data_IF_279244394730
#
_entry.id   IF_279244394730
#
_cell.length_a   1.000
_cell.length_b   1.000
_cell.length_c   1.000
_cell.angle_alpha   90.00
_cell.angle_beta   90.00
_cell.angle_gamma   90.00
#
_symmetry.space_group_name_H-M   'P 1'
#
loop_
_entity.id
_entity.type
_entity.pdbx_description
1 polymer ?
#
# COMPACT_ATOMS: atom_id res chain seq x y z
N UNK A 1 -21.04 16.70 3.70
CA UNK A 1 -19.97 17.05 2.94
C UNK A 1 -20.19 16.32 1.42
N UNK A 2 -20.03 17.28 0.20
CA UNK A 2 -20.34 16.29 -0.92
C UNK A 2 -18.70 15.43 -1.23
N UNK A 3 -19.30 14.27 -2.11
CA UNK A 3 -18.05 13.62 -2.24
C UNK A 3 -16.82 13.81 -3.58
N UNK A 4 -17.50 15.59 -3.99
CA UNK A 4 -16.17 16.16 -4.44
C UNK A 4 -15.31 16.99 -3.93
N UNK A 5 -15.70 17.67 -2.52
CA UNK A 5 -14.86 18.51 -1.62
C UNK A 5 -14.18 16.92 -1.19
N UNK A 6 -14.15 16.09 -0.84
CA UNK A 6 -13.82 14.74 0.01
C UNK A 6 -12.41 15.05 -1.06
N UNK A 7 -12.73 14.74 -2.60
CA UNK A 7 -11.88 14.26 -3.54
C UNK A 7 -10.79 15.15 -3.67
N UNK A 8 -11.23 16.67 -3.69
CA UNK A 8 -10.36 17.78 -3.60
C UNK A 8 -9.41 17.91 -2.19
N UNK A 9 -9.53 17.39 -1.29
CA UNK A 9 -8.83 17.30 -0.02
C UNK A 9 -8.01 16.45 -0.62
N UNK A 10 -8.10 14.86 -1.07
CA UNK A 10 -7.68 14.29 -0.85
C UNK A 10 -6.55 14.50 -2.25
N UNK A 11 -6.46 14.89 -3.07
CA UNK A 11 -5.60 15.34 -4.22
C UNK A 11 -4.79 16.25 -3.46
N UNK A 12 -5.54 17.68 -2.98
CA UNK A 12 -4.38 18.70 -2.39
C UNK A 12 -3.23 17.95 -1.27
N UNK A 13 -3.63 17.10 -0.81
CA UNK A 13 -2.85 16.38 0.72
C UNK A 13 -2.31 15.52 -0.05
N UNK A 14 -1.92 15.16 -1.22
CA UNK A 14 -1.53 14.26 -1.66
C UNK A 14 -0.26 14.86 -2.50
N UNK A 15 -0.93 16.22 -3.35
CA UNK A 15 0.38 17.07 -4.10
C UNK A 15 0.97 17.45 -3.51
N UNK A 16 0.75 17.86 -1.79
CA UNK A 16 2.15 18.51 -1.12
C UNK A 16 2.62 17.21 -0.85
N UNK A 17 2.65 15.93 -1.01
CA UNK A 17 4.05 14.63 -1.15
C UNK A 17 4.69 15.24 -1.87
N UNK A 18 5.82 15.30 -1.66
CA UNK A 18 7.14 15.06 -2.16
C UNK A 18 7.05 14.47 -3.72
N UNK A 19 8.18 15.48 -4.39
CA UNK A 19 9.01 15.23 -5.49
C UNK A 19 9.20 13.82 -5.75
N UNK A 20 8.53 12.71 -6.34
CA UNK A 20 8.76 11.57 -7.30
C UNK A 20 9.36 11.63 -8.33
N UNK A 21 10.17 11.24 -8.76
CA UNK A 21 10.91 11.36 -10.06
C UNK A 21 9.93 10.31 -11.16
N UNK A 22 9.29 10.21 -12.07
CA UNK A 22 8.30 10.05 -12.63
C UNK A 22 8.95 8.51 -13.39
N UNK A 23 9.81 7.99 -13.03
CA UNK A 23 9.89 7.07 -13.34
C UNK A 23 10.03 5.38 -12.98
N UNK A 24 9.69 6.05 -11.44
CA UNK A 24 9.99 4.78 -10.67
C UNK A 24 8.38 4.01 -9.96
N UNK A 25 7.77 3.17 -10.72
CA UNK A 25 7.21 2.40 -10.87
C UNK A 25 7.21 1.55 -9.27
N UNK A 26 6.36 2.30 -7.80
CA UNK A 26 5.73 1.92 -6.46
C UNK A 26 4.99 1.20 -6.52
N UNK A 27 5.05 0.23 -5.76
CA UNK A 27 4.56 -0.67 -4.65
C UNK A 27 4.04 -0.72 -3.62
N UNK A 28 3.16 -0.42 -2.65
CA UNK A 28 2.64 -0.87 -1.03
C UNK A 28 2.37 -2.18 -1.41
N UNK A 29 2.58 -2.51 -0.09
CA UNK A 29 1.83 -4.15 -0.12
C UNK A 29 0.89 -4.15 1.53
N UNK A 30 -0.60 -4.16 0.85
CA UNK A 30 -1.16 -4.38 2.21
C UNK A 30 -0.67 -5.93 2.95
N UNK A 31 -0.86 -5.48 4.07
CA UNK A 31 -0.24 -6.78 5.58
C UNK A 31 -1.04 -8.02 4.90
N UNK A 32 -1.58 -8.53 4.68
CA UNK A 32 -2.43 -9.40 3.55
C UNK A 32 -1.69 -9.66 2.41
N UNK A 33 -0.77 -9.26 2.04
CA UNK A 33 -0.10 -9.54 0.98
C UNK A 33 1.18 -10.16 1.38
N UNK A 34 1.69 -9.53 2.26
CA UNK A 34 2.43 -10.08 3.20
C UNK A 34 2.52 -11.37 4.16
N UNK A 35 1.64 -11.41 4.53
CA UNK A 35 1.40 -13.06 5.16
C UNK A 35 1.32 -14.48 4.01
N UNK A 36 0.54 -13.72 2.71
CA UNK A 36 0.80 -14.82 1.90
C UNK A 36 1.92 -15.03 1.59
N UNK A 37 2.79 -14.21 1.05
CA UNK A 37 4.43 -14.11 0.64
C UNK A 37 5.11 -14.96 1.63
N UNK A 38 4.97 -14.39 3.00
CA UNK A 38 5.44 -15.61 4.37
C UNK A 38 5.01 -16.71 4.44
N UNK A 39 3.83 -16.90 3.74
CA UNK A 39 3.51 -18.37 3.64
C UNK A 39 3.76 -19.20 2.49
N UNK A 40 4.91 -18.54 1.58
CA UNK A 40 5.22 -19.67 0.14
C UNK A 40 5.14 -18.85 -0.82
N UNK A 41 3.79 -17.66 -1.21
CA UNK A 41 3.21 -17.09 -2.09
C UNK A 41 4.71 -16.71 -3.37
N UNK A 42 4.32 -16.91 -4.23
CA UNK A 42 5.65 -15.89 -5.58
C UNK A 42 5.01 -14.84 -5.54
N UNK A 43 5.90 -13.69 -5.52
CA UNK A 43 5.99 -12.08 -5.83
C UNK A 43 6.02 -12.30 -7.31
N UNK A 44 4.78 -11.51 -8.33
CA UNK A 44 5.21 -11.28 -9.86
C UNK A 44 5.67 -10.08 -9.76
N UNK A 45 6.52 -9.11 -9.40
CA UNK A 45 6.62 -7.97 -9.43
C UNK A 45 7.71 -8.08 -10.88
N UNK A 46 8.14 -6.77 -11.08
CA UNK A 46 9.22 -6.91 -12.10
C UNK A 46 10.35 -6.60 -10.90
N UNK A 47 11.62 -7.10 -11.41
CA UNK A 47 12.78 -7.57 -10.66
C UNK A 47 13.26 -5.99 -9.82
N UNK A 48 12.61 -5.31 -10.61
CA UNK A 48 13.22 -3.57 -10.44
C UNK A 48 12.02 -2.69 -9.70
N UNK A 49 11.07 -3.36 -9.72
CA UNK A 49 10.47 -2.72 -8.67
C UNK A 49 10.96 -2.27 -7.20
N UNK A 50 9.82 -0.88 -7.15
CA UNK A 50 10.34 -0.45 -5.70
C UNK A 50 9.04 -0.87 -4.86
N UNK A 51 9.10 -1.91 -3.98
CA UNK A 51 7.99 -1.78 -2.72
C UNK A 51 8.49 -0.97 -1.43
N UNK A 52 7.39 -0.44 -0.98
CA UNK A 52 7.49 0.35 0.32
C UNK A 52 6.06 -0.81 1.24
N UNK A 53 6.54 -0.89 2.50
CA UNK A 53 5.92 -1.11 3.50
C UNK A 53 5.08 -0.04 4.71
N UNK A 54 4.09 -0.28 5.00
CA UNK A 54 3.63 0.75 6.48
C UNK A 54 3.63 -0.16 7.28
N UNK A 55 4.65 1.04 8.01
CA UNK A 55 5.14 0.36 9.60
C UNK A 55 4.00 -0.12 10.10
N UNK A 56 2.42 0.03 9.98
CA UNK A 56 1.09 -0.62 10.51
C UNK A 56 1.22 -2.02 10.26
N UNK A 57 1.59 -2.36 9.01
CA UNK A 57 2.10 -3.66 8.19
C UNK A 57 2.85 -4.39 9.38
N UNK A 58 4.15 -3.81 9.54
CA UNK A 58 4.88 -4.87 11.11
C UNK A 58 4.47 -4.71 12.07
N UNK A 59 3.46 -3.77 12.49
CA UNK A 59 3.02 -4.24 14.20
C UNK A 59 1.74 -5.40 13.27
N UNK A 60 1.07 -4.97 12.56
CA UNK A 60 0.42 -6.60 12.39
C UNK A 60 1.15 -7.95 11.94
N UNK A 61 1.87 -7.64 11.43
CA UNK A 61 2.92 -9.31 11.12
C UNK A 61 2.93 -9.83 12.56
N UNK A 62 4.05 -8.66 13.17
CA UNK A 62 4.75 -9.33 14.44
C UNK A 62 3.65 -9.40 15.42
N UNK A 63 2.16 -10.78 15.27
CA UNK A 63 1.82 -11.09 16.26
C UNK A 63 2.22 -11.44 17.32
N UNK A 64 1.51 -12.18 18.64
CA UNK A 64 2.23 -13.35 18.98
C UNK A 64 1.98 -14.59 18.77
N UNK A 65 1.17 -14.49 17.49
CA UNK A 65 1.00 -16.06 16.92
C UNK A 65 0.97 -16.14 15.43
N UNK A 66 2.32 -15.40 15.18
CA UNK A 66 2.52 -15.31 13.53
C UNK A 66 4.19 -15.36 13.73
N UNK A 67 4.68 -14.22 14.06
CA UNK A 67 6.26 -13.57 14.07
C UNK A 67 6.56 -12.82 15.01
N UNK A 68 7.60 -13.20 15.76
CA UNK A 68 8.40 -12.20 16.41
C UNK A 68 8.71 -10.86 15.86
N UNK A 69 9.23 -9.58 16.80
CA UNK A 69 9.46 -8.49 15.95
C UNK A 69 10.62 -8.97 15.32
N UNK A 70 11.94 -10.04 14.99
CA UNK A 70 13.21 -9.78 15.33
C UNK A 70 13.07 -10.27 13.78
N UNK A 71 12.16 -11.60 13.35
CA UNK A 71 11.75 -12.56 12.56
C UNK A 71 10.81 -11.26 11.17
N UNK A 72 9.88 -10.74 11.50
CA UNK A 72 9.05 -9.61 11.03
C UNK A 72 9.82 -8.80 10.02
N UNK A 73 11.02 -8.49 11.04
CA UNK A 73 12.17 -7.46 10.00
C UNK A 73 12.93 -8.16 9.64
N UNK A 74 13.26 -9.10 9.61
CA UNK A 74 14.09 -10.05 9.09
C UNK A 74 14.02 -10.32 7.81
N UNK A 75 12.03 -10.65 7.72
CA UNK A 75 10.99 -11.03 6.80
C UNK A 75 10.68 -9.59 5.71
N UNK A 76 10.79 -8.51 6.27
CA UNK A 76 10.43 -7.31 5.26
C UNK A 76 11.25 -7.12 4.65
N UNK A 77 13.17 -6.85 5.90
CA UNK A 77 14.45 -7.63 4.73
C UNK A 77 14.75 -7.93 3.50
N UNK A 78 13.94 -9.36 4.06
CA UNK A 78 14.34 -10.04 2.73
C UNK A 78 13.49 -10.04 1.39
N UNK A 79 12.19 -9.01 1.44
CA UNK A 79 11.48 -8.87 0.11
C UNK A 79 12.29 -7.92 -0.35
N UNK A 80 13.74 -7.23 -0.07
CA UNK A 80 13.65 -6.25 -0.98
C UNK A 80 12.97 -4.51 -0.98
N UNK A 81 12.81 -4.70 0.15
CA UNK A 81 11.85 -3.31 0.57
C UNK A 81 12.53 -2.01 0.50
N UNK A 82 12.19 -1.08 -0.20
CA UNK A 82 13.53 0.01 -0.42
C UNK A 82 12.87 1.05 0.53
N UNK A 83 11.93 0.67 1.29
CA UNK A 83 11.62 2.04 2.48
C UNK A 83 10.63 1.32 3.21
N UNK A 84 10.45 1.20 4.20
CA UNK A 84 9.30 0.82 5.77
C UNK A 84 9.04 2.50 6.28
N UNK A 85 7.31 2.77 5.53
CA UNK A 85 6.77 4.15 5.60
C UNK A 85 6.35 4.55 7.26
N UNK A 86 6.82 5.34 7.80
CA UNK A 86 6.05 5.72 9.07
C UNK A 86 4.42 6.26 9.13
N UNK A 87 4.11 6.26 10.25
CA UNK A 87 2.76 6.53 10.25
C UNK A 87 2.99 8.15 10.87
N UNK A 88 3.01 9.13 9.18
CA UNK A 88 3.16 10.21 9.95
C UNK A 88 1.64 11.40 10.63
N UNK A 89 1.82 12.68 11.06
CA UNK A 89 0.38 13.45 11.07
C UNK A 89 -0.51 13.35 9.28
N UNK A 90 0.29 13.32 8.37
CA UNK A 90 -0.05 13.82 7.10
C UNK A 90 -0.94 12.24 6.64
N UNK A 91 0.01 11.31 7.10
CA UNK A 91 -0.74 9.55 6.87
C UNK A 91 -1.94 9.79 7.49
N UNK A 92 -2.11 10.02 8.48
CA UNK A 92 -3.21 10.28 9.42
C UNK A 92 -4.03 10.92 8.89
N UNK A 93 -4.27 12.08 8.68
CA UNK A 93 -5.26 13.50 8.05
C UNK A 93 -5.91 12.90 6.57
N UNK A 94 -4.86 11.79 5.76
CA UNK A 94 -5.12 11.09 4.76
C UNK A 94 -6.23 10.44 4.50
N UNK A 95 -5.87 9.06 5.30
CA UNK A 95 -6.83 8.07 6.18
C UNK A 95 -8.29 8.78 6.47
N UNK A 96 -8.20 9.67 7.37
CA UNK A 96 -9.57 10.39 7.82
C UNK A 96 -10.24 10.55 6.60
N UNK A 97 -9.58 11.14 5.42
CA UNK A 97 -10.22 11.40 4.49
C UNK A 97 -10.96 10.71 3.88
N UNK A 98 -10.11 9.07 3.35
CA UNK A 98 -10.82 8.25 2.59
C UNK A 98 -11.38 7.30 3.45
N UNK A 99 -11.50 7.56 4.44
CA UNK A 99 -13.08 6.72 5.41
C UNK A 99 -13.82 7.59 5.19
N UNK A 100 -13.93 8.73 4.56
CA UNK A 100 -15.16 9.60 4.35
C UNK A 100 -15.72 9.20 3.10
N UNK A 101 -14.67 9.02 2.31
CA UNK A 101 -15.39 8.69 0.91
C UNK A 101 -15.89 6.95 1.20
N UNK A 102 -14.94 5.95 1.56
CA UNK A 102 -15.71 4.68 1.55
C UNK A 102 -15.78 4.02 3.06
N UNK A 103 -16.55 3.35 3.67
CA UNK A 103 -15.63 2.66 5.03
C UNK A 103 -14.39 1.69 4.60
N UNK A 104 -13.46 2.27 5.90
CA UNK A 104 -12.50 1.30 5.59
C UNK A 104 -12.18 1.44 7.23
N UNK A 105 -11.53 0.17 7.73
CA UNK A 105 -10.75 0.66 9.40
C UNK A 105 -9.56 1.46 9.05
N UNK A 106 -9.23 1.86 10.26
CA UNK A 106 -8.59 2.91 10.80
C UNK A 106 -6.65 2.20 9.91
N UNK A 107 -6.61 0.76 10.02
CA UNK A 107 -5.52 0.51 9.62
C UNK A 107 -5.36 0.13 8.40
N UNK A 108 -6.44 -0.08 7.13
CA UNK A 108 -6.18 -0.12 6.19
C UNK A 108 -6.41 1.16 5.26
N UNK A 109 -7.15 1.94 6.44
CA UNK A 109 -7.06 3.39 5.67
C UNK A 109 -5.91 4.16 5.74
N UNK A 110 -4.65 3.70 7.03
CA UNK A 110 -3.68 4.20 6.48
C UNK A 110 -2.60 3.51 6.13
N UNK A 111 -2.85 2.20 5.59
CA UNK A 111 -1.87 2.10 4.48
C UNK A 111 -2.22 2.22 3.12
N UNK A 112 -4.01 2.41 3.03
CA UNK A 112 -4.20 2.88 1.97
C UNK A 112 -3.69 4.47 1.45
N UNK A 113 -3.71 5.40 2.70
CA UNK A 113 -3.16 6.47 2.60
C UNK A 113 -1.90 6.59 2.58
N UNK A 114 -0.63 6.23 2.79
CA UNK A 114 0.33 5.76 2.58
C UNK A 114 0.57 5.52 1.19
N UNK A 115 -0.27 4.74 0.28
CA UNK A 115 -0.06 4.22 -0.59
C UNK A 115 -0.40 6.02 -1.90
N UNK A 116 -1.06 6.34 -1.32
CA UNK A 116 -1.77 7.95 -2.02
C UNK A 116 -0.49 8.77 -1.54
N UNK A 117 0.00 8.74 -0.60
CA UNK A 117 0.89 9.91 -0.58
C UNK A 117 2.68 9.70 -1.13
N UNK A 118 2.63 8.40 -0.98
CA UNK A 118 3.64 8.20 -2.02
C UNK A 118 3.38 7.65 -3.77
N UNK A 119 2.45 8.23 -3.96
CA UNK A 119 1.74 7.94 -5.47
C UNK A 119 2.12 6.67 -5.94
N UNK A 120 2.00 5.69 -5.03
CA UNK A 120 2.11 3.94 -5.34
C UNK A 120 0.85 3.89 -5.29
N UNK A 121 0.60 2.22 -6.23
CA UNK A 121 -0.46 1.34 -6.16
C UNK A 121 0.02 0.14 -5.22
N UNK A 122 -1.29 0.13 -4.34
CA UNK A 122 -1.49 -0.75 -3.86
C UNK A 122 -2.05 -1.87 -3.73
N UNK A 123 -1.08 -2.90 -3.44
CA UNK A 123 -1.15 -4.15 -3.97
C UNK A 123 -1.87 -4.91 -2.39
N UNK A 124 -3.42 -5.42 -2.90
CA UNK A 124 -4.10 -6.11 -1.91
C UNK A 124 -5.32 -7.12 -2.29
N UNK A 125 -5.53 -8.06 -1.87
CA UNK A 125 -7.04 -8.78 -1.80
C UNK A 125 -8.31 -8.34 -1.41
N UNK A 126 -7.91 -7.63 -0.81
CA UNK A 126 -9.03 -7.12 0.31
C UNK A 126 -10.21 -6.50 -1.01
N UNK A 127 -11.20 -6.61 -0.96
CA UNK A 127 -12.25 -5.73 -1.94
C UNK A 127 -13.09 -4.81 -1.89
N UNK A 128 -13.12 -4.47 -0.02
CA UNK A 128 -13.18 -2.98 0.28
C UNK A 128 -12.29 -1.89 -0.35
N UNK A 129 -11.07 -2.47 -0.29
CA UNK A 129 -9.85 -1.87 -0.49
C UNK A 129 -10.07 -1.45 -1.97
N UNK A 130 -10.11 -2.66 -2.87
CA UNK A 130 -9.92 -2.75 -4.14
C UNK A 130 -10.76 -1.50 -4.80
N UNK A 131 -12.42 -1.79 -4.36
CA UNK A 131 -13.50 -0.90 -4.71
C UNK A 131 -13.24 0.15 -4.18
N UNK A 132 -12.26 1.02 -3.79
CA UNK A 132 -12.10 2.45 -3.38
C UNK A 132 -11.77 3.35 -4.54
N UNK A 133 -12.80 4.10 -4.43
CA UNK A 133 -12.69 5.12 -5.80
C UNK A 133 -11.45 5.59 -6.09
N UNK A 134 -10.91 6.21 -5.00
CA UNK A 134 -9.52 7.05 -4.94
C UNK A 134 -8.40 5.94 -4.76
N UNK A 135 -7.92 4.93 -4.68
CA UNK A 135 -6.60 4.17 -4.43
C UNK A 135 -6.75 3.28 -6.07
N UNK A 136 -5.98 3.74 -5.92
CA UNK A 136 -4.81 3.07 -7.11
C UNK A 136 -4.63 1.49 -6.58
N UNK A 137 -5.13 -0.13 -6.80
CA UNK A 137 -5.07 -0.83 -6.50
C UNK A 137 -4.62 -1.78 -7.70
N UNK A 138 -4.11 -3.12 -7.28
CA UNK A 138 -3.87 -4.41 -8.16
C UNK A 138 -3.83 -5.74 -7.21
N UNK A 139 -4.29 -6.83 -7.49
CA UNK A 139 -4.68 -7.68 -6.54
C UNK A 139 -3.40 -8.34 -7.05
N UNK A 140 -3.41 -9.48 -5.68
CA UNK A 140 -2.17 -10.23 -5.35
C UNK A 140 -2.35 -11.77 -5.88
N UNK A 141 -1.80 -12.61 -6.71
CA UNK A 141 -0.49 -12.70 -7.42
C UNK A 141 -0.68 -10.89 -8.59
N UNK A 142 0.45 -10.56 -8.77
CA UNK A 142 -0.26 -9.30 -9.71
C UNK A 142 -0.26 -9.85 -11.19
N UNK A 143 -1.72 -9.53 -12.18
CA UNK A 143 -1.68 -10.34 -12.99
C UNK A 143 -0.83 -9.39 -14.22
N UNK A 144 -0.08 -10.55 -14.71
CA UNK A 144 0.62 -10.70 -15.46
C UNK A 144 0.19 -10.31 -17.23
N UNK A 145 1.01 -9.34 -17.86
CA UNK A 145 -0.11 -9.01 -19.20
C UNK A 145 0.61 -10.21 -19.73
N UNK A 146 -0.13 -10.75 -20.58
CA UNK A 146 0.57 -11.62 -21.68
C UNK A 146 2.04 -10.85 -22.92
N UNK A 147 2.51 -11.19 -22.49
CA UNK A 147 3.60 -10.58 -23.55
C UNK A 147 3.45 -10.90 -25.08
N UNK A 148 3.12 -10.01 -25.72
CA UNK A 148 2.67 -9.86 -27.07
C UNK A 148 1.67 -8.97 -27.73
N UNK A 149 1.00 -8.30 -26.36
CA UNK A 149 -0.53 -7.43 -27.11
C UNK A 149 0.63 -6.03 -26.77
N UNK A 150 0.99 -5.37 -27.82
CA UNK A 150 1.87 -3.96 -28.20
C UNK A 150 0.16 -3.69 -28.69
N UNK A 151 -0.33 -2.14 -27.95
CA UNK A 151 -1.35 -1.40 -28.66
C UNK A 151 -1.11 -0.70 -29.57
#
# INVERSE_FOLDING_TARGET
>A
MSFVYCLEQIICLAADSVHQDPGDAKYVFDTNVLIDISSGAKSNLPGDAKIAVSALSLVEIAAPNHMSLSEAEDFIASLNVSELIPVTNQVARLAVELRKVQKLDALDACIGATACLMNATLVTNDQRIRRHPVLSTLPFPIPQHPEGETP
#
